data_IF_188192733787
#
_entry.id   IF_188192733787
#
_cell.length_a   1.000
_cell.length_b   1.000
_cell.length_c   1.000
_cell.angle_alpha   90.00
_cell.angle_beta   90.00
_cell.angle_gamma   90.00
#
_symmetry.space_group_name_H-M   'P 1'
#
loop_
_entity.id
_entity.type
_entity.pdbx_description
1 polymer ?
#
# COMPACT_ATOMS: atom_id res chain seq x y z
N UNK A 1 15.50 -0.58 9.78
CA UNK A 1 15.01 -1.83 9.79
C UNK A 1 15.14 -2.21 8.07
N UNK A 2 16.23 -3.56 7.94
CA UNK A 2 15.99 -3.85 6.71
C UNK A 2 14.56 -4.43 6.02
N UNK A 3 13.88 -3.67 4.65
CA UNK A 3 12.80 -4.56 4.53
C UNK A 3 13.26 -5.32 3.66
N UNK A 4 12.61 -6.66 3.86
CA UNK A 4 12.63 -7.03 2.44
C UNK A 4 11.85 -7.65 1.34
N UNK A 5 11.81 -7.23 -0.04
CA UNK A 5 11.59 -7.11 -1.40
C UNK A 5 11.15 -7.96 -2.12
N UNK A 6 9.47 -8.46 -2.03
CA UNK A 6 9.04 -9.50 -3.07
C UNK A 6 9.08 -9.17 -4.69
N UNK A 7 9.89 -9.68 -5.09
CA UNK A 7 9.93 -9.25 -7.04
C UNK A 7 8.40 -9.26 -7.70
N UNK A 8 8.21 -8.62 -8.29
CA UNK A 8 7.04 -8.18 -8.78
C UNK A 8 6.25 -9.48 -8.90
N UNK A 9 7.31 -10.66 -10.08
CA UNK A 9 6.25 -11.52 -10.65
C UNK A 9 5.99 -12.67 -9.79
N UNK A 10 6.28 -12.22 -8.39
CA UNK A 10 5.46 -12.99 -7.14
C UNK A 10 4.35 -12.61 -6.86
N UNK A 11 3.77 -11.35 -7.26
CA UNK A 11 2.60 -10.65 -6.96
C UNK A 11 1.37 -11.67 -7.55
N UNK A 12 1.48 -11.88 -9.30
CA UNK A 12 0.81 -12.64 -9.33
C UNK A 12 0.23 -14.34 -8.62
N UNK A 13 1.39 -14.76 -7.99
CA UNK A 13 1.18 -16.27 -7.31
C UNK A 13 0.47 -15.71 -5.99
N UNK A 14 0.91 -14.55 -5.26
CA UNK A 14 0.60 -13.84 -4.18
C UNK A 14 -1.24 -13.77 -4.06
N UNK A 15 -1.53 -13.00 -5.59
CA UNK A 15 -2.72 -12.71 -5.66
C UNK A 15 -4.02 -13.93 -5.82
N UNK A 16 -3.24 -15.12 -6.38
CA UNK A 16 -3.99 -16.05 -6.88
C UNK A 16 -4.18 -16.71 -5.42
N UNK A 17 -3.26 -17.51 -4.86
CA UNK A 17 -3.05 -17.88 -2.86
C UNK A 17 -4.32 -16.99 -2.09
N UNK A 18 -4.28 -15.71 -2.73
CA UNK A 18 -5.52 -14.42 -1.64
C UNK A 18 -6.91 -14.67 -2.26
N UNK A 19 -7.11 -15.33 -3.64
CA UNK A 19 -8.61 -15.35 -4.24
C UNK A 19 -8.49 -14.20 -4.64
N UNK A 20 -7.58 -13.38 -5.25
CA UNK A 20 -7.74 -12.35 -6.37
C UNK A 20 -7.47 -12.49 -7.90
N UNK A 21 -8.91 -12.29 -8.25
CA UNK A 21 -8.98 -12.54 -9.98
C UNK A 21 -8.51 -11.70 -10.79
N UNK A 22 -7.86 -11.93 -11.85
CA UNK A 22 -7.26 -11.18 -12.98
C UNK A 22 -7.50 -11.58 -14.30
N UNK A 23 -8.65 -10.78 -14.97
CA UNK A 23 -9.28 -11.22 -16.22
C UNK A 23 -9.05 -10.25 -17.56
N UNK A 24 -7.91 -11.01 -18.13
CA UNK A 24 -7.49 -10.26 -19.21
C UNK A 24 -6.46 -9.11 -18.67
N UNK A 25 -6.09 -9.17 -17.46
CA UNK A 25 -4.81 -8.15 -17.28
C UNK A 25 -4.04 -9.03 -16.91
N UNK A 26 -2.51 -8.64 -16.28
CA UNK A 26 -1.37 -8.62 -15.96
C UNK A 26 -1.12 -7.70 -15.30
N UNK A 27 -0.09 -8.11 -14.41
CA UNK A 27 0.64 -7.19 -13.29
C UNK A 27 2.34 -7.07 -13.83
N UNK A 28 2.71 -5.84 -14.40
CA UNK A 28 3.93 -5.49 -14.84
C UNK A 28 4.56 -4.33 -14.85
N UNK A 29 5.96 -4.13 -14.39
CA UNK A 29 6.35 -2.81 -14.35
C UNK A 29 6.73 -2.24 -15.54
N UNK A 30 6.25 -1.03 -15.32
CA UNK A 30 6.43 -0.28 -16.40
C UNK A 30 7.94 0.61 -16.06
N UNK A 31 8.55 1.45 -17.22
CA UNK A 31 9.41 2.67 -17.27
C UNK A 31 10.58 1.87 -16.74
N UNK A 32 11.66 2.94 -16.49
CA UNK A 32 12.55 2.93 -16.25
C UNK A 32 13.59 4.08 -16.57
N UNK A 33 15.11 3.87 -16.40
CA UNK A 33 15.51 5.22 -16.78
C UNK A 33 15.48 6.29 -17.87
N UNK A 34 15.20 7.57 -17.97
CA UNK A 34 15.00 8.27 -16.39
C UNK A 34 13.64 8.51 -15.91
N UNK A 35 13.02 7.91 -15.95
CA UNK A 35 11.36 7.90 -15.14
C UNK A 35 10.88 6.53 -14.99
N UNK A 36 10.39 6.37 -14.37
CA UNK A 36 10.38 5.04 -13.94
C UNK A 36 8.88 5.05 -12.98
N UNK A 37 7.74 4.58 -13.98
CA UNK A 37 6.37 4.09 -13.50
C UNK A 37 6.15 3.20 -12.05
N UNK A 38 7.11 2.04 -12.30
CA UNK A 38 6.46 1.52 -11.37
C UNK A 38 5.52 0.14 -11.97
N UNK A 39 5.02 -0.36 -10.88
CA UNK A 39 4.20 -1.72 -11.02
C UNK A 39 3.05 -1.22 -11.30
N UNK A 40 2.24 -1.94 -12.80
CA UNK A 40 1.17 -1.36 -13.15
C UNK A 40 0.32 -2.62 -13.84
N UNK A 41 -1.16 -2.74 -13.37
CA UNK A 41 -1.98 -3.54 -14.40
C UNK A 41 -1.78 -3.03 -15.97
N UNK A 42 -1.73 -4.39 -16.78
CA UNK A 42 -1.43 -4.10 -17.81
C UNK A 42 -3.00 -5.37 -18.98
N UNK A 43 -3.41 -4.70 -19.67
CA UNK A 43 -3.84 -5.34 -20.31
C UNK A 43 -3.36 -6.49 -21.49
N UNK A 44 -3.65 -7.64 -21.36
CA UNK A 44 -3.15 -9.12 -22.13
C UNK A 44 -3.71 -9.33 -23.34
N UNK A 45 -5.22 -8.67 -23.61
CA UNK A 45 -6.01 -9.12 -24.84
C UNK A 45 -6.37 -7.87 -24.76
N UNK A 46 -7.12 -7.06 -25.85
CA UNK A 46 -8.36 -6.39 -26.23
C UNK A 46 -9.56 -6.38 -25.07
N UNK A 47 -9.37 -4.97 -24.57
CA UNK A 47 -10.53 -4.73 -23.54
C UNK A 47 -11.70 -3.30 -23.99
N UNK A 48 -13.14 -4.11 -24.26
CA UNK A 48 -13.72 -3.07 -25.19
C UNK A 48 -14.55 -2.61 -23.60
N UNK A 49 -14.96 -0.95 -23.76
CA UNK A 49 -15.97 -0.51 -22.69
C UNK A 49 -17.17 -1.26 -23.15
N UNK A 50 -17.95 -1.20 -21.65
CA UNK A 50 -18.99 -2.20 -22.35
C UNK A 50 -20.08 -1.30 -22.95
N UNK A 51 -20.91 -1.44 -24.30
CA UNK A 51 -21.60 -0.76 -25.62
C UNK A 51 -23.01 -0.70 -24.54
N UNK A 52 -24.06 0.22 -24.78
CA UNK A 52 -25.43 0.35 -24.53
C UNK A 52 -26.21 -0.47 -23.61
N UNK A 53 -25.86 0.22 -22.12
CA UNK A 53 -26.06 -0.41 -20.88
C UNK A 53 -25.91 -1.74 -20.27
N UNK A 54 -24.64 -2.66 -21.26
CA UNK A 54 -24.71 -3.84 -20.46
C UNK A 54 -23.28 -3.33 -19.37
N UNK A 55 -22.75 -4.18 -18.26
CA UNK A 55 -21.94 -4.06 -17.49
C UNK A 55 -20.81 -4.95 -18.14
N UNK A 56 -19.74 -3.53 -18.14
CA UNK A 56 -18.30 -3.88 -19.09
C UNK A 56 -17.70 -4.91 -18.46
N UNK A 57 -16.71 -5.18 -18.76
CA UNK A 57 -16.07 -6.74 -18.57
C UNK A 57 -15.48 -6.33 -17.20
N UNK A 58 -15.34 -7.33 -16.11
CA UNK A 58 -14.56 -6.94 -14.95
C UNK A 58 -13.52 -7.73 -14.92
N UNK A 59 -12.41 -6.77 -14.56
CA UNK A 59 -11.23 -7.21 -15.11
C UNK A 59 -10.32 -7.68 -14.14
N UNK A 60 -10.57 -7.32 -12.91
CA UNK A 60 -10.49 -7.36 -11.52
C UNK A 60 -11.45 -7.21 -10.07
N UNK A 61 -11.42 -8.69 -9.59
CA UNK A 61 -11.61 -8.83 -8.62
C UNK A 61 -10.74 -8.92 -7.04
N UNK A 62 -11.03 -8.28 -6.09
CA UNK A 62 -10.37 -7.93 -4.81
C UNK A 62 -11.30 -8.46 -3.47
N UNK A 63 -11.41 -9.58 -3.32
CA UNK A 63 -11.85 -9.68 -1.74
C UNK A 63 -11.87 -8.59 -1.03
N UNK A 64 -13.30 -8.79 -0.37
CA UNK A 64 -13.98 -7.71 0.74
C UNK A 64 -12.77 -7.91 2.43
N UNK A 65 -12.25 -9.15 2.39
CA UNK A 65 -11.34 -9.75 3.24
C UNK A 65 -9.88 -8.85 3.38
N UNK A 66 -9.57 -8.33 2.06
CA UNK A 66 -7.77 -8.10 1.72
C UNK A 66 -8.35 -6.48 1.27
N UNK A 67 -9.25 -5.96 2.12
CA UNK A 67 -9.80 -4.28 1.67
C UNK A 67 -9.29 -4.29 2.86
N UNK A 68 -8.30 -3.10 3.05
CA UNK A 68 -8.14 -2.47 4.76
C UNK A 68 -8.51 -1.24 4.58
N UNK A 69 -9.29 -1.32 5.75
CA UNK A 69 -10.37 -0.30 5.98
C UNK A 69 -10.16 -0.18 7.90
N UNK A 70 -10.51 0.94 8.33
CA UNK A 70 -10.29 1.35 10.07
C UNK A 70 -11.33 0.32 10.66
N UNK A 71 -12.30 -0.25 10.00
CA UNK A 71 -13.23 -1.39 10.49
C UNK A 71 -12.23 -2.98 10.84
N UNK A 72 -11.91 -2.71 9.42
CA UNK A 72 -10.92 -4.18 9.71
C UNK A 72 -9.74 -4.11 10.49
N UNK A 73 -8.80 -2.52 10.60
CA UNK A 73 -7.74 -2.54 11.35
C UNK A 73 -8.53 -2.67 12.90
N UNK A 74 -9.56 -2.69 13.27
CA UNK A 74 -10.13 -2.29 14.40
C UNK A 74 -10.55 -3.90 15.18
N UNK A 75 -11.01 -5.01 13.90
CA UNK A 75 -11.28 -6.09 13.79
C UNK A 75 -10.04 -6.63 14.10
N UNK A 76 -8.82 -6.43 13.87
CA UNK A 76 -7.78 -6.74 13.58
C UNK A 76 -7.18 -6.51 15.48
N UNK A 77 -7.35 -5.35 16.05
CA UNK A 77 -7.26 -5.03 17.22
C UNK A 77 -7.29 -5.50 18.17
N UNK A 78 -8.95 -6.64 17.92
CA UNK A 78 -9.67 -7.26 18.92
C UNK A 78 -8.65 -8.46 18.74
N UNK A 79 -8.34 -8.69 18.22
CA UNK A 79 -7.19 -10.43 18.04
C UNK A 79 -5.63 -10.31 18.21
N UNK A 80 -5.21 -9.06 17.82
CA UNK A 80 -3.68 -8.61 18.13
C UNK A 80 -3.76 -7.61 19.40
N UNK A 81 -3.81 -8.04 20.59
CA UNK A 81 -3.05 -7.81 21.79
C UNK A 81 -1.81 -5.58 21.05
N UNK A 82 -1.19 -6.55 20.60
CA UNK A 82 0.29 -5.60 20.40
C UNK A 82 -0.64 -4.40 19.37
N UNK A 83 -0.97 -4.65 18.40
CA UNK A 83 -1.51 -3.70 17.80
C UNK A 83 -2.80 -2.73 18.44
N UNK A 84 -3.38 -3.31 19.34
CA UNK A 84 -4.29 -2.07 19.95
C UNK A 84 -3.50 -1.43 20.97
N UNK A 85 -2.18 -2.14 21.96
CA UNK A 85 -1.66 -1.18 22.84
C UNK A 85 -0.69 -0.28 21.67
N UNK A 86 -0.33 -0.40 20.43
CA UNK A 86 0.38 0.48 19.75
C UNK A 86 -0.85 1.42 19.52
N UNK A 87 -1.68 1.42 18.80
CA UNK A 87 -2.85 2.05 18.72
C UNK A 87 -3.03 2.95 19.41
N UNK A 88 -3.40 2.81 20.97
CA UNK A 88 -3.54 3.52 22.17
C UNK A 88 -2.46 4.25 22.50
N UNK A 89 -1.24 3.54 22.18
CA UNK A 89 0.17 4.78 22.68
C UNK A 89 0.03 5.32 22.05
N UNK A 90 -0.16 6.12 20.40
CA UNK A 90 -0.06 6.86 19.69
C UNK A 90 -0.67 8.27 19.92
N UNK A 91 -1.98 7.60 20.87
CA UNK A 91 -3.04 8.75 21.24
C UNK A 91 -4.13 9.47 20.08
N UNK A 92 -4.05 10.11 20.13
CA UNK A 92 -5.23 10.88 18.90
C UNK A 92 -5.23 10.74 17.70
N UNK A 93 -4.21 10.15 16.75
CA UNK A 93 -3.68 10.11 15.71
C UNK A 93 -3.95 8.40 15.30
N UNK A 94 -4.03 7.80 16.39
CA UNK A 94 -4.69 5.94 16.26
C UNK A 94 -5.66 6.08 16.39
N UNK A 95 -6.65 7.07 16.43
CA UNK A 95 -7.92 6.96 16.49
C UNK A 95 -8.30 7.80 15.15
N UNK A 96 -7.76 8.29 14.10
CA UNK A 96 -8.23 8.30 12.92
C UNK A 96 -8.00 7.64 11.72
N UNK A 97 -8.61 7.13 11.34
CA UNK A 97 -8.92 6.23 9.97
C UNK A 97 -7.86 6.10 9.67
N UNK A 98 -6.65 7.33 8.87
CA UNK A 98 -5.91 7.13 8.20
C UNK A 98 -4.45 6.84 9.39
N UNK A 99 -4.87 7.13 10.58
CA UNK A 99 -3.93 7.11 11.28
C UNK A 99 -3.68 5.22 11.92
N UNK A 100 -4.90 5.13 11.73
CA UNK A 100 -5.30 3.13 12.31
C UNK A 100 -4.36 2.64 11.03
N UNK A 101 -4.35 2.81 10.07
CA UNK A 101 -4.04 2.42 8.25
C UNK A 101 -2.98 2.15 8.43
N UNK A 102 -2.26 3.50 8.68
CA UNK A 102 -0.67 3.76 8.71
C UNK A 102 -0.17 2.86 9.88
N UNK A 103 -0.40 2.91 10.98
CA UNK A 103 0.11 2.39 12.60
C UNK A 103 -0.03 0.96 11.83
N UNK A 104 -1.24 0.01 11.29
CA UNK A 104 -1.47 -1.51 10.89
C UNK A 104 0.20 -1.37 9.96
N UNK A 105 0.16 -0.44 8.60
CA UNK A 105 0.64 -0.93 8.00
C UNK A 105 2.27 -0.97 8.57
N UNK A 106 2.54 -0.26 9.03
CA UNK A 106 4.16 -0.13 9.66
C UNK A 106 4.43 -1.26 10.78
N UNK A 107 3.23 -2.13 11.58
CA UNK A 107 3.03 -3.08 12.63
C UNK A 107 3.28 -3.90 11.23
N UNK A 108 2.79 -4.44 10.17
CA UNK A 108 3.11 -5.63 9.28
C UNK A 108 4.34 -5.84 8.71
N UNK A 109 4.95 -4.45 8.51
CA UNK A 109 6.20 -4.17 7.91
C UNK A 109 7.01 -4.74 8.86
N UNK A 110 6.71 -4.34 10.34
CA UNK A 110 8.02 -4.93 11.10
C UNK A 110 7.95 -6.36 11.41
N UNK A 111 6.94 -7.01 11.66
CA UNK A 111 6.15 -8.40 12.12
C UNK A 111 6.99 -9.14 10.62
N UNK A 112 6.96 -8.72 9.00
CA UNK A 112 7.85 -8.90 8.35
C UNK A 112 9.08 -8.70 8.04
N UNK A 113 9.11 -7.82 8.76
CA UNK A 113 11.03 -7.94 8.99
C UNK A 113 11.76 -8.64 9.96
N UNK A 114 10.69 -9.14 11.15
CA UNK A 114 11.08 -9.92 12.53
C UNK A 114 10.94 -11.11 11.99
N UNK A 115 10.11 -11.80 11.01
CA UNK A 115 9.98 -13.61 10.72
C UNK A 115 11.17 -14.54 11.43
N UNK A 116 12.37 -14.48 11.77
CA UNK A 116 13.75 -14.71 12.36
C UNK A 116 13.05 -15.06 13.64
N UNK A 117 13.10 -13.66 14.67
CA UNK A 117 13.83 -13.78 15.73
C UNK A 117 12.47 -13.45 17.28
N UNK A 118 11.59 -12.95 17.06
CA UNK A 118 10.50 -13.08 17.75
C UNK A 118 8.82 -12.75 17.26
N UNK A 119 7.93 -13.39 17.73
CA UNK A 119 6.72 -13.53 16.92
C UNK A 119 5.74 -12.54 17.90
N UNK A 120 6.17 -11.75 16.81
CA UNK A 120 5.34 -10.50 17.36
C UNK A 120 4.22 -10.07 16.40
N UNK A 121 2.78 -9.99 17.23
CA UNK A 121 1.83 -9.64 16.77
C UNK A 121 0.87 -11.01 15.77
N UNK A 122 -0.16 -10.52 14.81
CA UNK A 122 -0.66 -11.82 13.74
C UNK A 122 -0.24 -11.33 12.77
N UNK A 123 0.65 -12.93 12.03
CA UNK A 123 0.52 -12.95 10.74
C UNK A 123 -0.76 -13.18 9.23
N UNK A 124 -0.39 -12.39 8.34
CA UNK A 124 -1.62 -12.70 7.64
C UNK A 124 -1.24 -11.98 5.60
N UNK A 125 -2.52 -11.91 5.16
CA UNK A 125 -1.85 -11.70 3.59
C UNK A 125 -1.43 -10.46 3.43
N UNK A 126 -1.76 -9.60 4.37
CA UNK A 126 -1.04 -7.90 4.18
C UNK A 126 0.73 -8.28 5.27
N UNK A 127 0.94 -8.82 6.01
CA UNK A 127 2.48 -9.19 5.87
C UNK A 127 3.26 -9.48 4.94
N UNK A 128 2.76 -10.04 3.87
CA UNK A 128 3.21 -10.47 2.86
C UNK A 128 3.26 -9.30 1.61
N UNK A 129 1.78 -8.73 1.42
CA UNK A 129 1.50 -7.62 0.61
C UNK A 129 2.63 -5.97 0.87
N UNK A 130 2.74 -6.11 2.23
CA UNK A 130 3.88 -5.35 2.57
C UNK A 130 5.29 -5.23 2.35
N UNK A 131 5.32 -5.85 1.39
CA UNK A 131 6.67 -6.67 1.05
C UNK A 131 6.76 -6.34 -0.61
N UNK A 132 6.24 -5.84 -1.25
CA UNK A 132 5.47 -5.06 -2.50
C UNK A 132 5.50 -4.15 -2.95
N UNK A 133 4.97 -3.09 -1.79
CA UNK A 133 4.64 -1.83 -1.70
C UNK A 133 6.25 -1.17 -2.09
N UNK A 134 6.23 0.04 -3.28
CA UNK A 134 7.32 0.61 -3.46
C UNK A 134 8.12 1.77 -2.58
N UNK A 135 9.29 1.51 -2.77
CA UNK A 135 9.73 3.00 -1.90
C UNK A 135 10.33 4.21 -2.56
N UNK A 136 8.85 5.21 -2.63
CA UNK A 136 9.26 6.32 -3.90
C UNK A 136 9.63 7.24 -3.19
N UNK A 137 10.05 8.27 -3.52
CA UNK A 137 10.37 9.56 -3.33
C UNK A 137 8.95 10.41 -3.23
N UNK A 138 8.49 10.89 -2.19
CA UNK A 138 7.33 11.54 -1.82
C UNK A 138 7.99 13.29 -2.06
N UNK A 139 6.68 13.74 -1.78
CA UNK A 139 7.63 15.48 -2.05
C UNK A 139 7.87 15.68 -0.48
N UNK A 140 7.75 15.27 0.73
CA UNK A 140 8.12 14.93 2.15
C UNK A 140 9.54 14.42 2.07
N UNK A 141 10.12 13.84 0.69
CA UNK A 141 11.55 13.09 0.54
C UNK A 141 12.20 14.04 -0.62
N UNK A 142 11.81 15.51 -0.82
CA UNK A 142 12.27 16.32 -1.90
C UNK A 142 13.11 16.72 -1.10
N UNK A 143 14.34 16.74 -1.93
CA UNK A 143 15.53 17.94 -1.52
C UNK A 143 15.08 19.42 -1.19
N UNK A 144 16.09 20.26 -0.74
CA UNK A 144 15.80 21.63 -0.60
C UNK A 144 15.74 22.23 -2.14
N UNK A 145 16.41 22.42 -3.16
CA UNK A 145 16.68 22.68 -4.25
C UNK A 145 15.41 21.74 -5.56
N UNK A 146 15.17 20.81 -4.81
CA UNK A 146 14.00 20.07 -5.76
C UNK A 146 12.54 21.29 -5.21
N UNK A 147 12.57 21.41 -3.52
CA UNK A 147 11.45 22.30 -3.19
C UNK A 147 11.80 23.55 -3.84
N UNK A 148 12.59 24.17 -4.23
CA UNK A 148 12.52 25.55 -4.12
C UNK A 148 12.58 25.88 -5.81
N UNK A 149 12.22 24.58 -6.72
CA UNK A 149 11.43 24.69 -8.15
C UNK A 149 10.31 24.94 -7.67
N UNK A 150 9.20 24.56 -6.69
CA UNK A 150 7.69 25.23 -6.34
C UNK A 150 7.69 26.52 -6.17
N UNK A 151 8.63 27.23 -5.82
CA UNK A 151 8.53 28.76 -5.89
C UNK A 151 7.70 29.57 -6.88
N UNK A 152 6.53 30.26 -6.13
CA UNK A 152 5.49 31.08 -6.58
C UNK A 152 4.63 30.26 -7.42
N UNK A 153 4.58 29.24 -7.03
CA UNK A 153 3.48 27.77 -7.47
C UNK A 153 2.39 27.42 -6.32
N UNK A 154 1.11 27.78 -6.67
CA UNK A 154 0.41 26.90 -4.89
C UNK A 154 0.62 25.65 -4.80
N UNK A 155 1.90 24.99 -5.28
CA UNK A 155 1.94 23.81 -4.51
C UNK A 155 3.03 23.84 -3.62
N UNK A 156 3.69 25.48 -3.70
CA UNK A 156 5.03 25.53 -2.68
C UNK A 156 4.10 25.28 -0.77
N UNK A 157 3.13 25.89 -0.91
CA UNK A 157 2.05 26.20 0.55
C UNK A 157 1.96 24.47 0.64
N UNK A 158 1.69 23.51 0.01
CA UNK A 158 0.85 22.32 0.63
C UNK A 158 2.25 21.21 0.42
N UNK A 159 3.33 21.34 -0.07
CA UNK A 159 4.71 20.71 0.43
C UNK A 159 5.14 21.10 1.86
N UNK A 160 5.43 22.64 2.30
CA UNK A 160 5.69 22.97 3.88
C UNK A 160 4.78 22.74 4.64
N UNK A 161 3.21 22.54 4.92
CA UNK A 161 2.52 21.99 5.60
C UNK A 161 2.69 20.41 6.34
N UNK A 162 3.58 19.39 6.09
CA UNK A 162 3.86 18.05 6.52
C UNK A 162 5.39 18.39 7.10
N UNK A 163 6.15 19.80 6.97
CA UNK A 163 7.64 19.76 8.13
C UNK A 163 7.63 20.19 9.11
N UNK A 164 6.21 20.89 9.39
CA UNK A 164 5.82 21.53 10.81
C UNK A 164 5.10 20.67 12.00
N UNK A 165 4.91 19.82 11.50
CA UNK A 165 4.56 18.75 12.91
C UNK A 165 5.40 17.70 13.00
#
# INVERSE_FOLDING_TARGET
>A
MKRQHLPLAALQAWSKLNNIEFHGVDVQHIGGHPVDKGAAVIASRDVRSGEGGSPGMTLMRVPQELVLSAEKVAEWAKVDGCLREVLEAVGDFGKTDRGAVLIFLVMQLTISSLAGSERLGVTGPWTEYVRFLPVGALPTCWTEEERDLLAGTSLQVTSTFFSAA
#
